data_IF_281080358328
#
_entry.id   IF_281080358328
#
_cell.length_a   1.000
_cell.length_b   1.000
_cell.length_c   1.000
_cell.angle_alpha   90.00
_cell.angle_beta   90.00
_cell.angle_gamma   90.00
#
_symmetry.space_group_name_H-M   'P 1'
#
loop_
_entity.id
_entity.type
_entity.pdbx_description
1 polymer ?
#
# COMPACT_ATOMS: atom_id res chain seq x y z
N UNK A 1 0.49 -0.17 7.20
CA UNK A 1 0.72 0.77 6.07
C UNK A 1 -0.89 1.66 6.90
N UNK A 2 -0.68 2.65 7.28
CA UNK A 2 -1.34 4.06 7.97
C UNK A 2 -2.21 4.37 7.34
N UNK A 3 -3.94 4.38 7.56
CA UNK A 3 -4.83 5.25 7.14
C UNK A 3 -4.14 6.69 6.75
N UNK A 4 -4.12 6.91 5.64
CA UNK A 4 -3.80 8.35 5.64
C UNK A 4 -5.55 9.32 4.85
N UNK A 5 -5.99 10.09 5.36
CA UNK A 5 -6.76 11.03 4.89
C UNK A 5 -6.32 11.87 3.57
N UNK A 6 -7.83 11.32 2.73
CA UNK A 6 -7.62 12.34 1.12
C UNK A 6 -7.10 13.73 1.32
N UNK A 7 -7.74 14.43 2.44
CA UNK A 7 -7.35 15.63 2.07
C UNK A 7 -6.28 16.29 2.15
N UNK A 8 -5.58 14.88 3.30
CA UNK A 8 -4.02 15.44 2.97
C UNK A 8 -3.19 15.28 1.99
N UNK A 9 -3.70 14.06 1.27
CA UNK A 9 -3.47 13.57 -0.21
C UNK A 9 -3.22 14.84 -1.19
N UNK A 10 -4.83 15.51 -1.21
CA UNK A 10 -5.17 16.49 -1.86
C UNK A 10 -4.69 17.84 -1.70
N UNK A 11 -3.93 17.98 -0.50
CA UNK A 11 -3.56 19.03 -0.08
C UNK A 11 -2.13 19.37 -0.21
N UNK A 12 -1.02 18.32 -1.08
CA UNK A 12 0.14 18.17 -1.11
C UNK A 12 0.93 17.80 -0.55
N UNK A 13 0.54 17.84 1.13
CA UNK A 13 1.30 17.90 2.12
C UNK A 13 2.03 16.72 2.77
N UNK A 14 2.77 15.97 2.29
CA UNK A 14 3.99 14.71 3.29
C UNK A 14 3.28 13.83 2.92
N UNK A 15 3.22 13.16 1.72
CA UNK A 15 3.39 12.20 0.94
C UNK A 15 4.43 11.63 -0.04
N UNK A 16 5.18 11.17 0.22
CA UNK A 16 6.14 11.10 -1.15
C UNK A 16 5.60 10.39 -2.22
N UNK A 17 5.32 11.30 -3.39
CA UNK A 17 4.83 11.20 -4.29
C UNK A 17 4.62 10.13 -4.98
N UNK A 18 5.64 8.96 -4.93
CA UNK A 18 5.61 7.77 -5.92
C UNK A 18 4.85 6.51 -4.85
N UNK A 19 4.25 7.01 -3.49
CA UNK A 19 2.96 6.03 -2.91
C UNK A 19 1.47 6.78 -3.08
N UNK A 20 1.15 7.91 -3.95
CA UNK A 20 0.11 8.07 -4.21
C UNK A 20 0.41 8.36 -5.95
N UNK A 21 -1.11 7.71 -6.76
CA UNK A 21 -1.59 7.60 -7.59
C UNK A 21 -2.87 8.83 -8.33
N UNK A 22 -2.85 9.36 -9.00
CA UNK A 22 -4.18 10.18 -9.49
C UNK A 22 -4.49 9.85 -10.69
N UNK A 23 -5.56 8.86 -10.90
CA UNK A 23 -6.41 8.95 -12.18
C UNK A 23 -7.15 9.57 -12.82
N UNK A 24 -7.21 10.35 -13.62
CA UNK A 24 -8.50 11.39 -14.56
C UNK A 24 -10.04 10.40 -14.56
N UNK A 25 -10.14 9.05 -15.02
CA UNK A 25 -11.08 8.39 -14.76
C UNK A 25 -11.07 7.08 -14.85
N UNK A 26 -11.88 6.39 -14.74
CA UNK A 26 -11.71 4.84 -14.67
C UNK A 26 -11.28 4.39 -15.95
N UNK A 27 -9.95 3.80 -15.71
CA UNK A 27 -9.53 2.95 -16.88
C UNK A 27 -9.05 1.16 -16.05
N UNK A 28 -10.18 0.40 -16.06
CA UNK A 28 -9.70 -1.14 -15.58
C UNK A 28 -8.25 -1.67 -15.89
N UNK A 29 -7.57 -1.30 -16.70
CA UNK A 29 -6.25 -1.96 -17.52
C UNK A 29 -5.40 -1.15 -16.10
N UNK A 30 -5.53 0.02 -16.70
CA UNK A 30 -4.51 0.91 -15.96
C UNK A 30 -4.61 0.18 -14.26
N UNK A 31 -5.37 0.83 -13.47
CA UNK A 31 -5.83 0.72 -12.29
C UNK A 31 -5.70 -0.46 -11.59
N UNK A 32 -5.86 -1.89 -12.97
CA UNK A 32 -5.35 -2.89 -12.11
C UNK A 32 -4.15 -3.87 -11.79
N UNK A 33 -3.31 -2.92 -13.05
CA UNK A 33 -1.73 -2.78 -12.87
C UNK A 33 -1.49 -2.01 -12.32
N UNK A 34 -1.65 -0.97 -11.90
CA UNK A 34 -1.47 0.03 -10.74
C UNK A 34 -1.64 -0.81 -9.20
N UNK A 35 -2.82 -1.48 -8.98
CA UNK A 35 -3.10 -2.56 -7.72
C UNK A 35 -1.80 -3.25 -7.56
N UNK A 36 -1.43 -3.81 -8.44
CA UNK A 36 -0.71 -5.25 -8.68
C UNK A 36 0.97 -5.06 -8.45
N UNK A 37 1.24 -3.82 -9.07
CA UNK A 37 2.39 -3.01 -9.07
C UNK A 37 2.52 -2.65 -7.24
N UNK A 38 1.17 -1.87 -6.81
CA UNK A 38 1.23 -1.61 -5.11
C UNK A 38 1.13 -2.59 -4.24
N UNK A 39 0.74 -3.91 -4.68
CA UNK A 39 0.93 -4.77 -3.80
C UNK A 39 2.23 -5.44 -3.81
N UNK A 40 2.83 -5.77 -4.79
CA UNK A 40 4.10 -6.37 -5.38
C UNK A 40 5.14 -5.33 -4.40
N UNK A 41 5.34 -4.08 -4.29
CA UNK A 41 5.45 -2.98 -3.29
C UNK A 41 7.21 -2.93 -4.07
N UNK A 42 7.56 -2.78 -4.84
CA UNK A 42 9.25 -3.12 -5.39
C UNK A 42 10.18 -2.34 -4.75
N UNK A 43 9.62 -1.13 -4.06
CA UNK A 43 10.77 -0.28 -3.50
C UNK A 43 10.44 -0.23 -1.83
N UNK A 44 9.58 -1.16 -1.44
CA UNK A 44 9.12 -1.38 -0.13
C UNK A 44 8.80 0.21 0.64
N UNK A 45 7.62 0.52 -0.52
CA UNK A 45 7.40 1.87 0.35
C UNK A 45 5.92 1.55 1.17
N UNK A 46 5.84 -0.05 1.36
CA UNK A 46 4.66 -0.76 2.28
C UNK A 46 3.46 -0.39 1.35
N UNK A 47 3.16 -0.33 0.08
CA UNK A 47 2.11 -0.45 -0.71
C UNK A 47 2.32 1.48 -0.50
N UNK A 48 0.80 2.13 -1.34
CA UNK A 48 0.40 3.17 -1.43
C UNK A 48 -1.50 3.00 -1.84
N UNK A 49 -1.49 4.49 -2.23
CA UNK A 49 -2.79 4.99 -2.64
C UNK A 49 -3.39 5.26 -4.23
N UNK A 50 -4.42 4.51 -4.80
CA UNK A 50 -4.63 5.44 -5.69
C UNK A 50 -6.30 6.16 -5.57
N UNK A 51 -6.68 7.30 -6.23
CA UNK A 51 -7.47 7.98 -6.23
C UNK A 51 -8.05 8.40 -7.39
N UNK A 52 -9.08 7.69 -7.69
CA UNK A 52 -9.71 7.97 -8.74
C UNK A 52 -10.43 9.09 -9.48
N UNK A 53 -10.78 9.55 -10.81
CA UNK A 53 -11.23 10.82 -11.05
C UNK A 53 -10.94 12.31 -10.71
N UNK A 54 -9.26 11.81 -10.42
CA UNK A 54 -8.52 13.35 -9.92
C UNK A 54 -7.45 13.36 -11.22
N UNK A 55 -7.29 14.86 -11.73
CA UNK A 55 -6.68 15.18 -12.74
C UNK A 55 -4.98 15.01 -12.33
N UNK A 56 -3.77 14.90 -12.38
CA UNK A 56 -2.75 14.95 -12.20
C UNK A 56 -1.79 15.81 -13.14
N UNK A 57 -1.19 16.88 -12.47
CA UNK A 57 0.10 17.63 -13.15
C UNK A 57 1.42 17.49 -12.45
N UNK A 58 2.35 17.29 -12.84
CA UNK A 58 4.00 17.05 -12.34
C UNK A 58 3.57 16.13 -10.89
N UNK A 59 2.62 15.30 -10.63
CA UNK A 59 2.63 14.05 -9.20
C UNK A 59 1.51 15.02 -8.38
N UNK A 60 0.69 16.24 -8.67
CA UNK A 60 -0.05 17.54 -8.07
C UNK A 60 -1.22 16.99 -8.24
N UNK A 61 -2.82 16.80 -7.51
CA UNK A 61 -3.78 16.42 -7.88
C UNK A 61 -4.11 18.21 -8.66
N UNK A 62 -5.03 18.17 -9.88
CA UNK A 62 -5.56 19.51 -10.56
C UNK A 62 -6.61 20.03 -10.23
N UNK A 63 -6.75 21.54 -9.70
CA UNK A 63 -8.41 21.38 -9.66
C UNK A 63 -9.48 22.53 -10.58
N UNK A 64 -10.40 22.54 -10.85
CA UNK A 64 -10.98 21.96 -9.91
C UNK A 64 -11.35 20.14 -10.34
N UNK A 65 -11.44 19.14 -9.25
CA UNK A 65 -11.54 17.81 -9.10
C UNK A 65 -13.04 17.33 -10.06
N UNK A 66 -12.86 16.56 -11.22
CA UNK A 66 -14.14 15.86 -12.00
C UNK A 66 -14.67 14.98 -11.08
N UNK A 67 -14.52 14.33 -10.22
CA UNK A 67 -14.92 13.66 -9.77
C UNK A 67 -16.07 11.93 -10.24
N UNK A 68 -16.62 11.54 -9.77
CA UNK A 68 -17.47 10.40 -10.50
C UNK A 68 -19.05 10.65 -10.25
N UNK A 69 -19.54 10.61 -11.27
CA UNK A 69 -21.44 10.79 -11.60
C UNK A 69 -21.65 9.87 -9.97
N UNK A 70 -22.37 10.00 -9.39
CA UNK A 70 -23.53 9.27 -8.54
C UNK A 70 -23.84 7.84 -8.73
N UNK A 71 -24.33 8.16 -10.23
CA UNK A 71 -25.12 6.85 -11.10
C UNK A 71 -23.74 5.81 -11.00
N UNK A 72 -23.15 5.95 -11.30
CA UNK A 72 -21.53 5.10 -11.75
C UNK A 72 -20.74 5.01 -10.81
N UNK A 73 -20.79 5.16 -9.33
CA UNK A 73 -20.18 4.54 -8.13
C UNK A 73 -19.81 3.26 -8.09
N UNK A 74 -21.53 2.46 -7.67
CA UNK A 74 -21.91 1.33 -7.68
C UNK A 74 -21.34 0.60 -8.76
N UNK A 75 -21.53 0.88 -9.88
CA UNK A 75 -20.79 0.08 -10.97
C UNK A 75 -19.51 -0.09 -11.01
N UNK A 76 -18.78 0.97 -10.56
CA UNK A 76 -17.50 1.20 -10.70
C UNK A 76 -16.60 0.26 -10.08
N UNK A 77 -17.40 0.12 -8.53
CA UNK A 77 -16.61 -0.26 -7.48
C UNK A 77 -16.78 -2.20 -7.23
N UNK A 78 -18.04 -2.72 -8.18
CA UNK A 78 -18.18 -3.94 -8.61
C UNK A 78 -17.35 -4.12 -9.57
N UNK A 79 -17.46 -3.32 -10.71
CA UNK A 79 -15.56 -3.77 -11.83
C UNK A 79 -14.31 -3.56 -11.05
N UNK A 80 -14.31 -2.50 -10.07
CA UNK A 80 -12.91 -2.96 -9.45
C UNK A 80 -12.52 -3.97 -8.83
N UNK A 81 -13.69 -4.58 -8.02
CA UNK A 81 -14.12 -6.06 -7.44
C UNK A 81 -13.76 -7.20 -8.18
N UNK A 82 -14.31 -7.09 -9.18
CA UNK A 82 -14.17 -8.26 -10.31
C UNK A 82 -13.14 -8.27 -10.84
N UNK A 83 -12.56 -6.71 -11.15
CA UNK A 83 -11.18 -7.31 -12.01
C UNK A 83 -9.96 -7.93 -10.98
N UNK A 84 -10.07 -7.41 -9.63
CA UNK A 84 -9.17 -7.96 -8.80
C UNK A 84 -9.36 -9.14 -8.71
N UNK A 85 -10.33 -10.34 -8.96
CA UNK A 85 -10.71 -11.25 -8.57
C UNK A 85 -9.34 -12.01 -9.86
N UNK A 86 -9.05 -11.12 -10.70
CA UNK A 86 -8.47 -11.97 -12.04
C UNK A 86 -6.69 -11.69 -11.30
N UNK A 87 -6.46 -10.46 -10.36
CA UNK A 87 -4.85 -10.87 -10.16
C UNK A 87 -4.58 -12.17 -9.42
N UNK A 88 -3.50 -12.65 -9.36
CA UNK A 88 -2.71 -13.78 -9.06
C UNK A 88 -1.88 -13.80 -8.39
N UNK A 89 -1.55 -14.33 -7.13
CA UNK A 89 -2.54 -14.30 -5.68
C UNK A 89 -3.84 -13.52 -5.56
N UNK A 90 -5.12 -13.64 -5.26
CA UNK A 90 -5.88 -13.09 -5.68
C UNK A 90 -5.37 -11.88 -4.26
N UNK A 91 -5.82 -10.72 -4.88
CA UNK A 91 -5.62 -9.42 -4.18
C UNK A 91 -6.76 -8.47 -3.54
N UNK A 92 -7.31 -7.90 -3.19
CA UNK A 92 -8.26 -6.81 -3.03
C UNK A 92 -7.81 -5.58 -2.41
N UNK A 93 -8.26 -4.43 -2.94
CA UNK A 93 -7.43 -3.20 -1.67
C UNK A 93 -8.79 -2.51 -0.99
N UNK A 94 -8.91 -2.11 0.02
CA UNK A 94 -9.38 -1.17 0.72
C UNK A 94 -10.08 -0.67 -0.51
N UNK A 95 -11.39 -0.18 -0.10
CA UNK A 95 -12.07 0.85 -1.25
C UNK A 95 -13.02 1.60 0.06
N UNK A 96 -13.05 3.26 -0.40
CA UNK A 96 -13.61 3.88 -0.04
C UNK A 96 -14.31 5.08 -0.93
N UNK A 97 -15.46 5.21 -0.91
CA UNK A 97 -16.17 6.29 -1.61
C UNK A 97 -15.88 7.60 -0.72
N UNK A 98 -15.82 8.78 -1.29
CA UNK A 98 -15.38 10.38 -0.66
C UNK A 98 -15.79 11.13 -0.99
N UNK A 99 -17.23 11.76 -0.74
CA UNK A 99 -17.29 13.17 -0.96
C UNK A 99 -16.46 14.37 -0.10
N UNK A 100 -15.97 14.79 -1.38
CA UNK A 100 -14.83 16.06 -1.51
C UNK A 100 -15.63 17.31 -0.72
N UNK A 101 -15.40 17.52 0.54
CA UNK A 101 -16.08 18.60 1.12
C UNK A 101 -17.65 18.72 1.18
N UNK A 102 -18.22 17.53 1.14
CA UNK A 102 -19.72 17.88 0.73
C UNK A 102 -20.31 18.36 0.32
N UNK A 103 -19.57 18.40 -1.27
CA UNK A 103 -19.81 19.49 -2.87
C UNK A 103 -20.87 18.69 -3.33
N UNK A 104 -20.88 16.94 -3.31
CA UNK A 104 -21.05 16.15 -4.55
C UNK A 104 -20.31 15.90 -5.19
N UNK A 105 -19.04 16.39 -5.17
CA UNK A 105 -18.17 15.24 -5.86
C UNK A 105 -17.43 14.06 -5.13
N UNK A 106 -18.05 13.16 -6.12
CA UNK A 106 -17.25 11.95 -5.31
C UNK A 106 -16.41 11.37 -5.94
N UNK A 107 -14.99 10.86 -5.18
CA UNK A 107 -14.04 10.22 -5.53
C UNK A 107 -13.96 8.67 -5.19
N UNK A 108 -13.57 7.26 -5.91
CA UNK A 108 -12.96 6.83 -5.46
C UNK A 108 -11.46 6.40 -4.93
N UNK A 109 -11.08 6.36 -3.57
CA UNK A 109 -9.59 5.86 -2.85
C UNK A 109 -9.54 4.65 -2.75
N UNK A 110 -8.53 4.07 -3.25
CA UNK A 110 -8.08 2.52 -2.76
C UNK A 110 -6.42 2.71 -2.26
N UNK A 111 -6.51 2.25 -1.03
CA UNK A 111 -5.53 1.51 -0.42
C UNK A 111 -5.50 0.27 -0.38
N UNK A 112 -3.64 0.46 -1.30
CA UNK A 112 -3.12 -0.85 -1.26
C UNK A 112 -2.15 -0.95 -0.59
N UNK A 113 -2.25 -1.99 0.39
CA UNK A 113 -1.20 -1.83 1.41
C UNK A 113 -0.14 -3.62 0.39
N UNK A 114 1.03 -3.48 0.93
CA UNK A 114 2.11 -4.43 0.06
C UNK A 114 1.64 -6.01 0.49
N UNK A 115 1.51 -6.48 -0.20
CA UNK A 115 0.62 -7.83 -0.18
C UNK A 115 1.89 -9.10 0.54
N UNK A 116 1.10 -10.05 1.09
CA UNK A 116 2.32 -10.84 1.63
C UNK A 116 2.67 -11.94 1.07
N UNK A 117 1.37 -12.71 -0.10
CA UNK A 117 1.36 -13.79 -0.29
C UNK A 117 1.74 -14.14 -1.80
N UNK A 118 2.86 -12.42 -2.54
CA UNK A 118 3.06 -12.24 -3.84
C UNK A 118 4.16 -13.26 -3.79
N UNK A 119 4.82 -13.25 -4.99
CA UNK A 119 4.67 -11.78 -6.21
C UNK A 119 3.63 -11.81 -6.97
N UNK A 120 2.58 -11.07 -6.93
CA UNK A 120 1.29 -10.98 -7.77
C UNK A 120 1.25 -10.53 -8.86
N UNK A 121 0.60 -11.14 -9.80
CA UNK A 121 0.28 -10.89 -11.61
C UNK A 121 -0.89 -10.52 -11.62
N UNK A 122 -0.84 -9.97 -12.63
CA UNK A 122 -2.04 -10.00 -13.71
C UNK A 122 -2.64 -9.60 -14.89
N UNK A 123 -3.72 -9.75 -15.51
CA UNK A 123 -3.64 -9.98 -16.76
C UNK A 123 -3.17 -8.83 -17.40
N UNK A 124 -1.88 -8.53 -18.45
CA UNK A 124 -2.02 -7.44 -19.52
C UNK A 124 -3.46 -6.94 -20.23
N UNK A 125 -4.47 -7.67 -20.23
CA UNK A 125 -5.80 -7.41 -20.84
C UNK A 125 -6.50 -7.45 -20.02
N UNK A 126 -6.95 -6.57 -18.74
CA UNK A 126 -7.78 -7.17 -17.61
C UNK A 126 -9.48 -6.75 -18.42
N UNK A 127 -9.98 -5.51 -19.43
CA UNK A 127 -10.84 -4.99 -19.58
C UNK A 127 -10.77 -5.48 -21.23
N UNK A 128 -11.95 -6.03 -22.38
CA UNK A 128 -11.67 -5.81 -23.99
C UNK A 128 -12.40 -5.12 -24.14
N UNK A 129 -12.43 -4.45 -25.00
CA UNK A 129 -13.24 -3.23 -25.86
C UNK A 129 -13.41 -4.03 -27.27
N UNK A 130 -14.84 -4.18 -27.41
CA UNK A 130 -15.70 -4.96 -28.58
C UNK A 130 -14.51 -5.23 -29.94
N UNK A 131 -14.18 -5.99 -29.95
CA UNK A 131 -13.21 -6.38 -31.39
C UNK A 131 -11.78 -6.65 -30.90
N UNK A 132 -11.33 -6.68 -29.81
CA UNK A 132 -9.94 -6.64 -29.50
C UNK A 132 -9.82 -8.34 -29.22
N UNK A 133 -8.49 -8.79 -29.23
CA UNK A 133 -7.91 -10.09 -29.12
C UNK A 133 -7.29 -10.10 -27.74
N UNK A 134 -7.83 -11.00 -26.52
CA UNK A 134 -7.38 -10.63 -24.87
C UNK A 134 -6.54 -11.42 -25.31
N UNK A 135 -5.44 -10.41 -24.46
CA UNK A 135 -4.26 -10.90 -24.06
C UNK A 135 -4.27 -11.21 -22.82
N UNK A 136 -4.32 -12.73 -22.26
CA UNK A 136 -4.32 -13.27 -21.03
C UNK A 136 -3.30 -13.69 -20.58
N UNK A 137 -2.10 -13.00 -20.70
CA UNK A 137 -1.05 -13.50 -20.11
C UNK A 137 -0.59 -12.49 -18.93
N UNK A 138 -0.42 -13.36 -18.19
CA UNK A 138 -0.22 -13.09 -16.75
C UNK A 138 1.16 -12.50 -16.97
N UNK A 139 1.14 -10.55 -16.13
CA UNK A 139 2.69 -10.11 -16.14
C UNK A 139 2.54 -9.95 -14.60
N UNK A 140 4.30 -10.17 -13.92
CA UNK A 140 4.67 -9.11 -12.62
C UNK A 140 4.11 -7.66 -13.00
N UNK A 141 3.22 -6.85 -12.01
CA UNK A 141 3.54 -5.20 -12.24
C UNK A 141 4.32 -4.80 -11.67
N UNK A 142 5.20 -3.72 -11.66
CA UNK A 142 5.85 -3.33 -10.31
C UNK A 142 5.74 -1.58 -10.94
N UNK A 143 6.42 -0.84 -9.99
CA UNK A 143 6.28 0.25 -10.12
C UNK A 143 7.54 1.00 -9.03
N UNK A 144 8.99 0.94 -10.23
CA UNK A 144 9.94 0.73 -9.36
C UNK A 144 10.44 2.81 -9.20
N UNK A 145 9.35 3.58 -9.63
CA UNK A 145 9.22 5.33 -10.03
C UNK A 145 7.82 5.32 -9.41
N UNK A 146 7.57 6.58 -9.79
CA UNK A 146 6.08 6.86 -10.55
C UNK A 146 5.40 6.51 -11.27
N UNK A 147 5.62 5.52 -12.16
CA UNK A 147 5.32 4.68 -13.19
C UNK A 147 5.02 3.45 -13.02
N UNK A 148 3.95 2.65 -13.40
CA UNK A 148 3.44 1.41 -13.86
C UNK A 148 4.11 0.98 -14.68
N UNK A 149 4.77 0.24 -14.56
CA UNK A 149 5.55 -1.12 -15.95
C UNK A 149 5.32 -2.75 -15.48
N UNK A 150 5.63 -3.26 -16.53
CA UNK A 150 5.54 -4.71 -16.53
C UNK A 150 7.32 -4.78 -16.10
N UNK A 151 7.94 -6.00 -15.55
CA UNK A 151 8.57 -6.75 -14.75
C UNK A 151 9.82 -7.22 -15.60
N UNK A 152 10.78 -7.17 -15.81
CA UNK A 152 11.95 -7.67 -16.90
C UNK A 152 12.39 -8.45 -16.09
N UNK A 153 13.37 -9.45 -16.33
CA UNK A 153 13.41 -11.14 -16.13
C UNK A 153 14.64 -10.73 -14.72
N UNK A 154 15.59 -9.69 -14.92
CA UNK A 154 16.13 -8.96 -13.39
C UNK A 154 15.09 -8.51 -12.23
N UNK A 155 13.71 -7.79 -12.53
CA UNK A 155 13.58 -7.29 -11.83
C UNK A 155 12.39 -8.47 -10.89
N UNK A 156 11.50 -9.33 -11.99
CA UNK A 156 11.26 -10.82 -11.32
C UNK A 156 12.00 -11.68 -10.41
N UNK A 157 13.46 -11.26 -10.94
CA UNK A 157 14.12 -12.29 -10.15
C UNK A 157 13.99 -11.82 -8.26
N UNK A 158 14.65 -10.24 -8.39
CA UNK A 158 14.46 -9.65 -7.15
C UNK A 158 13.54 -9.86 -6.31
N UNK A 159 12.15 -9.67 -7.46
CA UNK A 159 10.90 -9.30 -6.61
C UNK A 159 10.61 -10.70 -5.70
N UNK A 160 11.01 -12.18 -6.62
CA UNK A 160 11.09 -13.20 -6.34
C UNK A 160 12.21 -13.39 -4.68
N UNK A 161 13.21 -12.85 -4.61
CA UNK A 161 13.98 -12.86 -3.58
C UNK A 161 13.81 -12.46 -2.14
N UNK A 162 12.79 -10.96 -2.73
CA UNK A 162 12.19 -10.68 -1.83
C UNK A 162 11.06 -11.03 -0.69
N UNK A 163 9.73 -11.52 -1.67
CA UNK A 163 8.55 -12.14 -1.20
C UNK A 163 9.42 -13.99 -0.47
N UNK A 164 10.67 -14.00 -0.94
CA UNK A 164 11.11 -15.67 0.24
C UNK A 164 11.64 -14.72 0.92
N UNK A 165 12.47 -13.73 1.36
CA UNK A 165 12.52 -13.16 2.26
C UNK A 165 12.08 -13.13 3.30
N UNK A 166 12.40 -14.25 4.13
CA UNK A 166 11.08 -14.01 5.26
C UNK A 166 10.86 -12.68 6.21
N UNK A 167 9.91 -12.17 6.21
CA UNK A 167 9.91 -10.94 7.28
C UNK A 167 10.18 -11.40 8.58
N UNK A 168 11.05 -10.64 9.29
CA UNK A 168 10.64 -10.61 10.37
C UNK A 168 9.80 -10.30 11.10
N UNK A 169 8.53 -11.74 11.57
CA UNK A 169 7.77 -12.06 11.79
C UNK A 169 7.66 -10.65 13.59
N UNK A 170 6.83 -9.76 13.35
CA UNK A 170 6.38 -8.98 14.40
C UNK A 170 5.25 -9.41 15.30
N UNK A 171 4.48 -10.69 15.06
CA UNK A 171 3.61 -11.53 16.18
C UNK A 171 4.89 -11.98 17.03
N UNK A 172 3.72 -11.99 18.52
CA UNK A 172 4.25 -12.77 19.55
C UNK A 172 4.42 -13.51 19.48
N UNK A 173 5.50 -14.31 19.59
CA UNK A 173 5.97 -15.83 19.89
C UNK A 173 5.65 -16.37 20.81
N UNK A 174 4.13 -16.91 20.70
CA UNK A 174 3.81 -17.50 22.24
C UNK A 174 4.61 -18.55 22.85
N UNK A 175 5.27 -19.00 22.10
CA UNK A 175 6.19 -20.26 22.53
C UNK A 175 7.54 -19.66 22.74
N UNK A 176 7.39 -18.12 23.23
CA UNK A 176 9.12 -17.50 23.70
C UNK A 176 8.93 -17.63 25.12
N UNK A 177 9.77 -18.30 25.60
CA UNK A 177 9.84 -18.43 27.36
C UNK A 177 11.28 -17.75 27.69
N UNK A 178 11.43 -17.29 29.48
CA UNK A 178 12.62 -15.93 29.62
C UNK A 178 13.65 -16.42 29.24
N UNK A 179 13.19 -17.87 29.30
CA UNK A 179 15.07 -18.53 28.73
C UNK A 179 15.38 -18.39 27.75
N UNK A 180 14.48 -17.93 26.51
CA UNK A 180 15.11 -17.96 25.05
C UNK A 180 15.75 -15.89 25.04
N UNK A 181 15.15 -15.07 26.44
CA UNK A 181 15.42 -13.90 26.24
C UNK A 181 17.65 -14.13 26.94
N UNK A 182 18.37 -13.53 25.77
CA UNK A 182 19.64 -13.29 25.76
C UNK A 182 19.55 -12.22 27.10
N UNK A 183 20.59 -12.96 27.93
CA UNK A 183 20.91 -12.21 29.64
C UNK A 183 21.63 -11.12 28.78
N UNK A 184 22.58 -10.36 27.93
CA UNK A 184 22.77 -9.38 27.79
C UNK A 184 21.76 -8.02 27.82
N UNK A 185 20.31 -8.08 27.19
CA UNK A 185 19.56 -7.18 27.00
C UNK A 185 18.97 -6.92 27.48
N UNK A 186 18.98 -7.57 28.80
CA UNK A 186 17.97 -7.18 29.80
C UNK A 186 19.31 -5.96 30.32
N UNK A 187 17.93 -4.55 30.59
CA UNK A 187 19.34 -3.39 31.19
C UNK A 187 19.19 -3.82 32.63
N UNK A 188 20.44 -4.48 32.85
CA UNK A 188 20.88 -4.54 34.31
C UNK A 188 20.23 -3.62 35.49
N UNK A 189 19.59 -4.15 36.32
CA UNK A 189 18.85 -3.26 37.29
C UNK A 189 18.52 -1.97 37.58
N UNK A 190 17.87 -1.29 37.24
CA UNK A 190 17.76 0.40 37.45
C UNK A 190 18.62 0.74 38.68
N UNK A 191 19.39 2.01 38.56
CA UNK A 191 19.82 2.84 39.22
C UNK A 191 19.39 2.92 40.65
N UNK A 192 18.00 2.41 41.15
CA UNK A 192 17.52 2.22 41.88
C UNK A 192 18.09 2.52 43.55
N UNK A 193 19.16 0.75 43.25
CA UNK A 193 19.85 0.60 44.12
C UNK A 193 20.84 1.15 44.51
N UNK A 194 21.99 1.73 43.94
CA UNK A 194 22.42 3.15 43.83
C UNK A 194 22.23 4.38 44.55
N UNK A 195 21.04 4.69 44.40
CA UNK A 195 20.25 6.08 44.68
C UNK A 195 19.55 5.68 46.55
N UNK A 196 19.26 4.60 46.35
CA UNK A 196 18.96 3.98 48.00
C UNK A 196 20.16 4.09 49.13
N UNK A 197 21.01 3.70 48.90
CA UNK A 197 22.48 3.67 49.43
C UNK A 197 23.21 5.16 49.52
N UNK A 198 22.96 6.03 48.51
CA UNK A 198 23.33 7.33 48.92
C UNK A 198 22.65 8.00 49.27
N UNK A 199 21.08 8.04 49.83
CA UNK A 199 20.14 8.51 50.71
C UNK A 199 20.94 8.00 52.33
N UNK A 200 21.35 6.66 52.48
CA UNK A 200 21.56 6.82 53.49
C UNK A 200 23.30 7.06 53.95
N UNK A 201 24.02 7.09 53.10
CA UNK A 201 24.75 7.74 53.64
C UNK A 201 24.68 9.29 53.58
N UNK A 202 24.19 10.11 53.21
CA UNK A 202 23.94 11.55 53.55
C UNK A 202 22.87 11.69 55.03
N UNK A 203 22.88 10.62 55.35
CA UNK A 203 21.23 10.59 56.65
C UNK A 203 21.65 9.62 57.83
N UNK A 204 23.14 9.76 57.73
CA UNK A 204 23.87 9.78 59.00
C UNK A 204 23.11 8.63 60.39
N UNK A 205 23.11 7.57 59.60
CA UNK A 205 22.31 6.13 60.82
C UNK A 205 23.58 4.59 60.19
#
# INVERSE_FOLDING_TARGET
>A
MIPLKIETLLKGRVVEHDRVEYKTGWNPNDIIHSICAFANDYDNTNGGYIVISVKEENGMPVFPLEGVPKEDLDSIQQEIFQYCNQIVPRYIPRMEIIDYQNSGIFLIYLWCSAGDSGPYQAPKTVYLEKGMKADKNLKYWIRPASLTTDAKQDEISELFDKFNSVPFDDRVNRKATIDNIRHYSLPKKSPMRQIQNWILEISGF
#
